data_IF_102384018327
#
_entry.id   IF_102384018327
#
_cell.length_a   1.000
_cell.length_b   1.000
_cell.length_c   1.000
_cell.angle_alpha   90.00
_cell.angle_beta   90.00
_cell.angle_gamma   90.00
#
_symmetry.space_group_name_H-M   'P 1'
#
loop_
_entity.id
_entity.type
_entity.pdbx_description
1 polymer ?
#
# COMPACT_ATOMS: atom_id res chain seq x y z
N UNK A 1 22.76 -26.44 0.04
CA UNK A 1 22.59 -25.39 0.76
C UNK A 1 23.71 -24.30 0.69
N UNK A 2 23.80 -23.19 -0.22
CA UNK A 2 24.85 -22.22 -0.69
C UNK A 2 25.58 -21.62 0.68
N UNK A 3 26.92 -21.30 0.66
CA UNK A 3 27.45 -20.92 1.89
C UNK A 3 27.12 -19.45 1.89
N UNK A 4 26.32 -18.84 0.84
CA UNK A 4 26.11 -17.55 1.14
C UNK A 4 24.83 -17.12 1.79
N UNK A 5 23.34 -18.54 1.72
CA UNK A 5 22.70 -18.68 2.55
C UNK A 5 23.02 -18.86 4.59
N UNK A 6 24.01 -19.17 4.38
CA UNK A 6 24.65 -19.53 5.89
C UNK A 6 25.13 -18.26 6.37
N UNK A 7 25.42 -17.37 5.79
CA UNK A 7 26.33 -16.17 6.15
C UNK A 7 25.12 -15.17 6.44
N UNK A 8 23.89 -15.20 5.54
CA UNK A 8 23.14 -14.09 5.37
C UNK A 8 22.07 -14.60 6.83
N UNK A 9 22.17 -15.49 7.11
CA UNK A 9 21.12 -15.80 8.11
C UNK A 9 22.15 -15.69 9.58
N UNK A 10 23.25 -16.25 9.24
CA UNK A 10 24.21 -15.75 10.50
C UNK A 10 24.55 -14.39 10.93
N UNK A 11 24.43 -13.96 10.06
CA UNK A 11 24.98 -11.98 9.93
C UNK A 11 24.53 -11.41 11.40
N UNK A 12 22.63 -11.34 11.32
CA UNK A 12 22.24 -10.64 12.69
C UNK A 12 23.03 -11.27 13.82
N UNK A 13 23.48 -12.37 13.91
CA UNK A 13 23.77 -13.57 15.44
C UNK A 13 25.37 -12.77 15.61
N UNK A 14 25.85 -12.67 14.37
CA UNK A 14 27.11 -11.93 14.67
C UNK A 14 27.16 -10.43 14.73
N UNK A 15 26.43 -10.14 14.57
CA UNK A 15 26.13 -8.30 14.81
C UNK A 15 25.38 -8.40 16.28
N UNK A 16 24.84 -9.28 16.74
CA UNK A 16 24.13 -9.33 18.18
C UNK A 16 25.48 -9.30 18.93
N UNK A 17 26.20 -10.42 18.84
CA UNK A 17 27.17 -10.91 19.41
C UNK A 17 28.57 -9.69 19.10
N UNK A 18 29.03 -9.41 18.51
CA UNK A 18 29.96 -7.87 18.11
C UNK A 18 29.29 -7.01 19.27
N UNK A 19 28.13 -6.69 18.87
CA UNK A 19 27.33 -5.64 19.89
C UNK A 19 27.36 -5.88 21.26
N UNK A 20 27.35 -6.68 21.78
CA UNK A 20 27.85 -7.47 22.77
C UNK A 20 29.30 -7.51 23.41
N UNK A 21 29.66 -7.95 22.76
CA UNK A 21 31.67 -7.30 22.81
C UNK A 21 32.26 -6.50 22.33
N UNK A 22 31.14 -5.67 21.60
CA UNK A 22 31.86 -4.30 21.92
C UNK A 22 31.53 -3.43 22.96
N UNK A 23 30.19 -3.65 23.82
CA UNK A 23 29.66 -3.13 25.21
C UNK A 23 30.56 -3.79 26.45
N UNK A 24 31.55 -4.63 26.12
CA UNK A 24 31.75 -5.87 27.37
C UNK A 24 33.34 -4.83 27.46
N UNK A 25 34.09 -4.75 25.93
CA UNK A 25 35.19 -3.88 26.07
C UNK A 25 34.71 -2.49 26.48
N UNK A 26 33.48 -1.93 25.87
CA UNK A 26 33.38 -0.70 26.52
C UNK A 26 33.20 -0.55 28.32
N UNK A 27 32.61 -1.37 28.46
CA UNK A 27 32.41 -1.28 30.23
C UNK A 27 33.80 -1.88 31.14
N UNK A 28 34.85 -2.45 30.04
CA UNK A 28 35.87 -2.68 31.10
C UNK A 28 36.80 -1.35 30.43
N UNK A 29 36.81 -1.07 29.25
CA UNK A 29 37.37 0.67 29.26
C UNK A 29 37.06 1.47 30.39
N UNK A 30 36.03 1.97 30.02
CA UNK A 30 35.76 3.01 31.21
C UNK A 30 35.38 2.71 32.55
N UNK A 31 35.55 1.55 33.12
CA UNK A 31 35.78 1.34 34.54
C UNK A 31 35.07 1.96 35.28
N UNK A 32 33.69 1.97 35.30
CA UNK A 32 33.10 2.80 36.34
C UNK A 32 31.66 2.20 36.80
N UNK A 33 31.65 2.32 38.11
CA UNK A 33 30.49 1.37 38.54
C UNK A 33 28.98 2.07 38.08
N UNK A 34 29.21 2.86 37.68
CA UNK A 34 27.68 2.94 36.79
C UNK A 34 27.50 2.57 35.27
N UNK A 35 28.37 2.05 34.33
CA UNK A 35 28.21 1.56 33.35
C UNK A 35 28.77 0.17 33.32
N UNK A 36 28.26 -1.17 34.16
CA UNK A 36 28.36 -2.66 34.33
C UNK A 36 28.59 -3.14 33.05
N UNK A 37 29.39 -4.16 33.13
CA UNK A 37 29.39 -4.94 32.02
C UNK A 37 28.63 -5.67 31.41
N UNK A 38 28.07 -6.41 30.35
CA UNK A 38 27.19 -6.81 29.91
C UNK A 38 26.87 -8.68 30.51
N UNK A 39 28.03 -9.20 31.14
CA UNK A 39 27.55 -10.49 31.88
C UNK A 39 27.13 -10.02 33.38
N UNK A 40 27.59 -9.11 34.30
CA UNK A 40 26.83 -8.26 35.08
C UNK A 40 25.85 -8.02 35.01
N UNK A 41 25.15 -7.23 34.37
CA UNK A 41 23.58 -6.81 33.93
C UNK A 41 22.64 -8.00 33.73
N UNK A 42 23.22 -9.63 33.23
CA UNK A 42 22.67 -10.53 32.55
C UNK A 42 22.74 -11.62 33.91
N UNK A 43 23.08 -11.52 35.14
CA UNK A 43 23.10 -11.79 36.11
C UNK A 43 22.30 -11.21 37.40
N UNK A 44 22.01 -9.83 37.29
CA UNK A 44 20.93 -9.09 37.90
C UNK A 44 19.61 -9.93 37.61
N UNK A 45 18.95 -9.98 36.19
CA UNK A 45 18.14 -10.73 35.45
C UNK A 45 17.20 -11.44 36.96
N UNK A 46 17.77 -12.41 37.30
CA UNK A 46 16.91 -13.35 38.13
C UNK A 46 16.62 -12.26 39.42
N UNK A 47 17.66 -11.44 40.03
CA UNK A 47 17.56 -11.21 41.16
C UNK A 47 16.38 -9.90 40.82
N UNK A 48 16.03 -9.10 39.50
CA UNK A 48 14.57 -8.00 39.80
C UNK A 48 14.00 -8.57 39.30
N UNK A 49 13.51 -9.90 38.84
CA UNK A 49 12.59 -10.83 38.17
C UNK A 49 11.84 -11.52 40.06
N UNK A 50 12.98 -11.63 40.82
CA UNK A 50 12.84 -12.28 41.97
C UNK A 50 11.72 -11.20 42.91
N UNK A 51 12.38 -10.01 42.74
CA UNK A 51 11.80 -8.78 43.78
C UNK A 51 10.31 -8.80 43.40
N UNK A 52 9.25 -8.70 44.21
CA UNK A 52 8.13 -7.90 44.16
C UNK A 52 7.88 -6.59 43.62
N UNK A 53 8.66 -5.69 44.26
CA UNK A 53 8.46 -4.26 44.30
C UNK A 53 8.90 -4.25 42.54
N UNK A 54 10.45 -4.29 42.12
CA UNK A 54 10.39 -4.87 40.90
C UNK A 54 9.45 -5.23 40.17
N UNK A 55 8.51 -6.33 40.04
CA UNK A 55 7.44 -6.49 39.62
C UNK A 55 6.23 -5.74 39.68
N UNK A 56 5.63 -5.49 40.50
CA UNK A 56 4.73 -4.30 41.02
C UNK A 56 5.10 -2.98 39.85
N UNK A 57 6.32 -2.65 39.49
CA UNK A 57 6.73 -1.45 39.01
C UNK A 57 6.92 -1.30 37.76
N UNK A 58 7.22 -2.70 37.06
CA UNK A 58 6.89 -3.30 36.05
C UNK A 58 5.64 -3.22 35.30
N UNK A 59 4.87 -4.23 36.03
CA UNK A 59 2.81 -4.60 35.60
C UNK A 59 2.57 -2.75 35.72
N UNK A 60 2.96 -1.88 36.81
CA UNK A 60 2.13 -0.57 36.24
C UNK A 60 2.90 0.29 35.15
N UNK A 61 4.03 0.41 34.69
CA UNK A 61 4.47 0.46 33.65
C UNK A 61 3.84 -0.40 32.19
N UNK A 62 3.62 -0.99 32.69
CA UNK A 62 2.77 -2.06 31.12
C UNK A 62 1.39 -1.44 31.01
N UNK A 63 0.66 -1.35 32.34
CA UNK A 63 -0.51 -0.61 32.35
C UNK A 63 -0.84 0.27 31.96
N UNK A 64 0.09 1.46 32.34
CA UNK A 64 0.25 3.04 31.50
C UNK A 64 0.29 2.69 29.95
N UNK A 65 0.83 1.75 29.53
CA UNK A 65 1.39 1.67 27.99
C UNK A 65 -0.04 1.02 27.47
N UNK A 66 -0.39 -0.39 28.15
CA UNK A 66 -1.84 -0.83 27.30
C UNK A 66 -3.21 -0.10 27.22
N UNK A 67 -3.42 1.00 28.58
CA UNK A 67 -4.04 2.40 28.52
C UNK A 67 -4.13 3.24 27.79
N UNK A 68 -2.88 3.29 27.97
CA UNK A 68 -2.20 5.01 26.79
C UNK A 68 -2.72 4.42 25.07
N UNK A 69 -2.14 3.00 24.34
CA UNK A 69 -2.08 2.71 23.64
C UNK A 69 -3.73 2.53 23.30
N UNK A 70 -4.55 1.57 24.30
CA UNK A 70 -5.73 0.97 23.66
C UNK A 70 -6.19 2.49 23.35
N UNK A 71 -6.66 3.28 24.22
CA UNK A 71 -7.10 4.94 23.95
C UNK A 71 -6.67 5.22 22.76
N UNK A 72 -5.74 5.20 22.46
CA UNK A 72 -5.13 5.68 21.55
C UNK A 72 -5.54 4.92 20.22
N UNK A 73 -5.49 3.64 19.96
CA UNK A 73 -6.24 2.98 18.81
C UNK A 73 -7.70 3.23 18.80
N UNK A 74 -8.31 3.25 19.86
CA UNK A 74 -9.80 3.79 19.85
C UNK A 74 -10.25 5.18 19.16
N UNK A 75 -9.54 6.03 19.34
CA UNK A 75 -9.59 7.52 18.77
C UNK A 75 -9.07 7.80 17.30
N UNK A 76 -7.71 6.77 17.43
CA UNK A 76 -6.91 6.96 16.11
C UNK A 76 -7.39 6.52 14.54
N UNK A 77 -7.54 4.99 14.78
CA UNK A 77 -8.68 4.43 13.90
C UNK A 77 -9.18 4.96 13.14
N UNK A 78 -10.31 4.96 13.85
CA UNK A 78 -11.77 5.94 13.39
C UNK A 78 -11.77 7.25 12.47
N UNK A 79 -10.56 7.83 12.84
CA UNK A 79 -10.09 9.42 12.51
C UNK A 79 -9.50 9.22 11.40
N UNK A 80 -8.02 7.88 11.43
CA UNK A 80 -7.41 7.41 10.12
C UNK A 80 -8.38 7.00 8.82
N UNK A 81 -9.62 6.10 9.52
CA UNK A 81 -10.78 6.00 8.38
C UNK A 81 -11.36 7.08 7.68
N UNK A 82 -11.84 7.70 8.35
CA UNK A 82 -12.66 8.86 8.33
C UNK A 82 -12.00 9.87 7.35
N UNK A 83 -10.63 10.25 7.62
CA UNK A 83 -9.45 10.55 6.28
C UNK A 83 -9.54 9.99 5.25
N UNK A 84 -9.31 8.43 5.31
CA UNK A 84 -9.17 7.68 4.34
C UNK A 84 -10.79 7.56 3.26
N UNK A 85 -11.85 8.02 3.90
CA UNK A 85 -13.08 8.13 2.79
C UNK A 85 -13.22 9.33 2.48
N UNK A 86 -13.16 10.55 3.39
CA UNK A 86 -13.32 11.95 3.03
C UNK A 86 -12.45 12.48 3.03
N UNK A 87 -11.86 13.01 1.37
CA UNK A 87 -11.18 14.15 0.91
C UNK A 87 -11.13 15.54 1.93
N UNK A 88 -12.65 15.88 2.05
CA UNK A 88 -12.68 16.89 3.46
C UNK A 88 -11.77 16.88 4.80
N UNK A 89 -12.18 15.33 5.17
CA UNK A 89 -11.20 14.96 6.67
C UNK A 89 -10.01 15.10 6.23
N UNK A 90 -9.74 14.29 5.16
CA UNK A 90 -7.73 14.66 5.00
C UNK A 90 -7.48 16.15 4.58
N UNK A 91 -8.37 16.83 3.96
CA UNK A 91 -7.47 17.89 3.65
C UNK A 91 -7.14 18.45 4.80
N UNK A 92 -8.33 18.68 5.76
CA UNK A 92 -8.26 19.17 7.42
C UNK A 92 -7.39 18.83 8.19
N UNK A 93 -7.38 17.46 8.40
CA UNK A 93 -6.45 17.27 9.26
C UNK A 93 -4.91 16.92 8.86
N UNK A 94 -4.71 16.67 7.38
CA UNK A 94 -3.23 16.39 7.20
C UNK A 94 -2.63 17.47 7.51
N UNK A 95 -2.74 18.98 7.52
CA UNK A 95 -1.37 19.62 7.71
C UNK A 95 -1.23 19.97 8.81
N UNK A 96 -1.97 19.35 10.22
CA UNK A 96 -1.96 19.26 11.23
C UNK A 96 -0.83 18.10 11.52
N UNK A 97 -1.54 16.87 11.31
CA UNK A 97 -0.35 15.54 11.46
C UNK A 97 0.67 16.01 10.67
N UNK A 98 1.38 16.32 9.40
CA UNK A 98 2.19 17.14 8.72
C UNK A 98 3.03 18.14 9.95
N UNK A 99 2.79 19.34 10.54
CA UNK A 99 3.70 19.83 11.58
C UNK A 99 3.13 19.34 12.89
N UNK A 100 3.07 18.34 13.65
CA UNK A 100 3.07 17.64 15.01
C UNK A 100 4.04 16.58 14.56
N UNK A 101 4.20 16.32 13.17
CA UNK A 101 5.15 14.81 12.79
C UNK A 101 6.45 14.94 13.70
N UNK A 102 7.02 16.11 13.17
CA UNK A 102 8.89 16.04 13.87
C UNK A 102 8.86 16.55 15.49
N UNK A 103 7.76 16.79 15.99
CA UNK A 103 7.93 17.00 17.44
C UNK A 103 8.06 15.83 17.85
N UNK A 104 9.46 15.60 19.01
CA UNK A 104 8.93 14.62 19.64
C UNK A 104 8.28 14.50 20.88
N UNK A 105 7.35 13.69 21.20
CA UNK A 105 6.46 13.41 21.97
C UNK A 105 6.43 13.31 23.26
N UNK A 106 7.76 12.57 23.38
CA UNK A 106 9.19 12.79 24.72
C UNK A 106 8.95 14.06 25.19
N UNK A 107 9.27 14.79 24.41
CA UNK A 107 9.41 16.68 24.46
C UNK A 107 8.43 16.78 25.42
N UNK A 108 7.59 16.39 24.69
CA UNK A 108 5.97 17.00 25.78
C UNK A 108 5.81 16.62 27.12
N UNK A 109 6.62 15.56 27.54
CA UNK A 109 6.66 15.29 28.88
C UNK A 109 6.24 16.47 30.04
N UNK A 110 7.36 17.18 30.19
CA UNK A 110 7.07 18.33 30.98
C UNK A 110 6.46 19.04 31.06
N UNK A 111 5.56 19.74 30.22
CA UNK A 111 4.80 20.59 29.54
C UNK A 111 3.62 20.03 30.48
N UNK A 112 3.21 18.78 30.31
CA UNK A 112 1.71 18.13 30.68
C UNK A 112 1.98 17.61 31.78
N UNK A 113 2.96 17.47 32.35
CA UNK A 113 3.42 17.13 33.95
C UNK A 113 3.23 18.51 34.28
N UNK A 114 3.56 20.02 33.88
CA UNK A 114 3.08 21.00 34.50
C UNK A 114 1.87 21.23 34.66
N UNK A 115 1.10 20.97 33.46
CA UNK A 115 -0.63 21.32 33.34
C UNK A 115 -1.39 20.00 34.08
N UNK A 116 -1.07 19.15 34.28
CA UNK A 116 -1.72 17.63 34.83
C UNK A 116 -1.36 17.36 35.95
N UNK A 117 0.17 17.69 36.47
CA UNK A 117 0.78 17.30 37.59
C UNK A 117 1.54 16.30 37.40
N UNK A 118 2.81 15.84 38.37
CA UNK A 118 3.79 14.76 38.52
C UNK A 118 2.25 13.43 38.47
N UNK A 119 2.51 12.37 38.00
CA UNK A 119 1.34 10.89 37.48
C UNK A 119 1.43 10.48 36.56
N UNK A 120 0.49 9.15 36.63
CA UNK A 120 0.39 8.13 35.28
C UNK A 120 -0.31 8.81 34.41
N UNK A 121 -1.24 9.46 34.92
CA UNK A 121 -2.52 10.44 33.44
C UNK A 121 -1.23 11.24 32.66
N UNK A 122 -0.24 11.86 33.10
CA UNK A 122 0.52 12.49 32.61
C UNK A 122 1.36 12.31 31.38
N UNK A 123 1.92 10.59 32.17
CA UNK A 123 2.45 9.34 31.56
C UNK A 123 1.88 8.73 30.11
N UNK A 124 0.38 8.45 30.37
CA UNK A 124 -0.47 7.47 29.70
C UNK A 124 -0.76 8.74 28.38
N UNK A 125 -0.84 9.96 28.80
CA UNK A 125 -1.02 10.93 27.30
C UNK A 125 -0.01 10.99 26.71
N UNK A 126 1.29 10.92 27.08
CA UNK A 126 2.52 11.13 26.15
C UNK A 126 2.75 10.39 25.14
N UNK A 127 2.22 8.72 25.80
CA UNK A 127 2.24 7.65 25.32
C UNK A 127 0.40 7.65 23.89
N UNK A 128 -0.38 7.78 24.43
CA UNK A 128 -1.51 7.80 23.99
C UNK A 128 -0.94 8.95 22.12
N UNK A 129 -0.76 10.12 22.59
CA UNK A 129 0.28 11.14 21.94
C UNK A 129 1.19 10.80 20.96
N UNK A 130 1.87 9.84 21.43
CA UNK A 130 2.99 8.92 20.77
C UNK A 130 2.46 7.96 19.46
N UNK A 131 1.40 7.24 20.24
CA UNK A 131 0.65 6.32 19.59
C UNK A 131 -0.39 7.14 18.47
N UNK A 132 -0.50 8.12 18.25
CA UNK A 132 -1.81 8.66 17.64
C UNK A 132 -1.58 8.92 16.45
N UNK A 133 -0.31 9.60 16.14
CA UNK A 133 -0.36 9.92 14.93
C UNK A 133 0.32 8.63 14.12
N UNK A 134 0.90 7.88 14.30
CA UNK A 134 1.61 6.66 13.41
C UNK A 134 0.17 5.62 13.15
N UNK A 135 -0.41 5.86 14.40
CA UNK A 135 -1.80 4.83 14.15
C UNK A 135 -3.00 5.45 13.06
N UNK A 136 -3.40 6.86 13.11
CA UNK A 136 -3.75 7.64 12.19
C UNK A 136 -3.29 7.76 10.81
N UNK A 137 -2.19 7.61 10.46
CA UNK A 137 -1.13 7.56 9.42
C UNK A 137 -1.19 6.25 8.84
N UNK A 138 -1.27 5.20 9.34
CA UNK A 138 -1.38 3.97 9.40
C UNK A 138 -2.89 3.32 8.52
N UNK A 139 -3.38 3.88 9.38
CA UNK A 139 -4.49 3.89 9.54
C UNK A 139 -5.82 4.60 7.98
N UNK A 140 -5.28 5.88 7.73
CA UNK A 140 -5.26 6.58 6.79
C UNK A 140 -4.92 5.72 5.11
N UNK A 141 -3.90 5.42 4.87
CA UNK A 141 -2.85 5.09 3.98
C UNK A 141 -3.47 3.41 3.92
N UNK A 142 -3.84 2.39 4.84
CA UNK A 142 -5.07 1.52 4.54
C UNK A 142 -6.78 1.65 3.93
N UNK A 143 -6.99 2.67 4.37
CA UNK A 143 -8.10 2.89 3.73
C UNK A 143 -7.84 3.70 2.28
N UNK A 144 -7.20 4.34 2.18
CA UNK A 144 -6.58 4.46 0.82
C UNK A 144 -6.58 3.60 -0.56
N UNK A 145 -5.44 2.22 0.18
CA UNK A 145 -5.40 1.14 -0.58
C UNK A 145 -6.59 0.39 -0.72
N UNK A 146 -7.25 0.36 -0.08
CA UNK A 146 -8.60 -0.60 -0.01
C UNK A 146 -9.54 0.32 -1.45
N UNK A 147 -9.46 1.03 -0.70
CA UNK A 147 -10.21 1.72 -1.95
C UNK A 147 -9.96 2.06 -3.52
N UNK A 148 -8.47 2.17 -3.65
CA UNK A 148 -8.08 2.19 -4.70
C UNK A 148 -8.10 0.75 -5.28
N UNK A 149 -7.85 -0.30 -4.75
CA UNK A 149 -7.61 -1.89 -5.32
C UNK A 149 -9.49 -2.09 -5.50
N UNK A 150 -10.71 -1.86 -4.66
CA UNK A 150 -12.03 -2.18 -4.82
C UNK A 150 -12.24 -1.05 -5.81
N UNK A 151 -11.71 0.17 -6.66
CA UNK A 151 -12.04 0.56 -8.24
C UNK A 151 -11.00 0.11 -9.00
N UNK A 152 -9.76 -0.78 -8.61
CA UNK A 152 -9.62 -1.09 -10.05
C UNK A 152 -9.87 -2.37 -10.21
N UNK A 153 -10.85 -3.13 -9.39
CA UNK A 153 -11.47 -4.04 -9.72
C UNK A 153 -12.96 -4.04 -10.45
N UNK A 154 -13.35 -3.12 -9.61
CA UNK A 154 -14.53 -2.43 -10.79
C UNK A 154 -14.29 -2.02 -11.91
N UNK A 155 -13.45 -1.20 -11.73
CA UNK A 155 -13.35 -0.85 -13.73
C UNK A 155 -12.76 -2.43 -14.37
N UNK A 156 -12.08 -3.19 -13.69
CA UNK A 156 -11.89 -4.37 -14.49
C UNK A 156 -12.76 -5.17 -15.43
N UNK A 157 -13.91 -5.77 -13.89
CA UNK A 157 -15.35 -5.85 -14.21
C UNK A 157 -16.08 -5.37 -15.15
N UNK A 158 -16.26 -3.94 -14.83
CA UNK A 158 -16.87 -3.12 -16.06
C UNK A 158 -16.39 -3.38 -17.95
N UNK A 159 -15.50 -2.80 -17.64
CA UNK A 159 -14.24 -3.41 -18.90
C UNK A 159 -14.66 -4.81 -19.75
N UNK A 160 -14.35 -5.64 -18.61
CA UNK A 160 -14.74 -7.34 -19.05
C UNK A 160 -16.17 -7.64 -19.45
N UNK A 161 -17.05 -7.16 -18.48
CA UNK A 161 -18.97 -6.93 -18.85
C UNK A 161 -19.13 -6.53 -20.07
N UNK A 162 -18.54 -5.29 -20.13
CA UNK A 162 -18.74 -4.68 -21.47
C UNK A 162 -17.87 -4.82 -22.62
N UNK A 163 -16.86 -5.80 -22.26
CA UNK A 163 -16.33 -6.63 -23.69
C UNK A 163 -17.04 -7.46 -24.30
N UNK A 164 -17.59 -8.30 -23.17
CA UNK A 164 -18.45 -9.56 -23.73
C UNK A 164 -19.98 -9.06 -23.67
N UNK A 165 -20.52 -8.12 -23.74
CA UNK A 165 -21.97 -7.78 -24.60
C UNK A 165 -21.52 -7.21 -25.60
N UNK A 166 -19.94 -6.28 -25.69
CA UNK A 166 -19.40 -5.67 -27.28
C UNK A 166 -19.22 -7.15 -27.97
N UNK A 167 -18.87 -8.60 -27.73
CA UNK A 167 -19.45 -9.60 -28.56
C UNK A 167 -20.41 -9.51 -29.02
N UNK A 168 -21.44 -8.59 -29.46
CA UNK A 168 -22.56 -8.76 -30.28
C UNK A 168 -21.76 -9.11 -31.92
N UNK A 169 -21.77 -10.30 -32.04
CA UNK A 169 -21.84 -11.17 -33.45
C UNK A 169 -22.44 -10.43 -34.06
N UNK A 170 -23.73 -9.92 -33.66
CA UNK A 170 -24.83 -9.45 -34.80
C UNK A 170 -24.28 -8.11 -35.35
N UNK A 171 -23.78 -6.92 -34.99
CA UNK A 171 -23.35 -5.99 -35.37
C UNK A 171 -22.00 -6.21 -36.59
N UNK A 172 -21.06 -7.09 -35.98
CA UNK A 172 -19.97 -7.27 -36.97
C UNK A 172 -20.61 -8.37 -38.47
N UNK A 173 -21.32 -9.44 -38.23
CA UNK A 173 -22.17 -9.78 -39.40
C UNK A 173 -22.95 -9.20 -39.74
N UNK A 174 -24.02 -8.20 -39.40
CA UNK A 174 -24.52 -7.12 -40.11
C UNK A 174 -23.68 -6.70 -41.30
N UNK A 175 -22.88 -5.97 -41.04
CA UNK A 175 -21.87 -5.18 -41.83
C UNK A 175 -20.52 -6.00 -42.55
N UNK A 176 -20.84 -7.00 -42.28
CA UNK A 176 -20.05 -8.13 -43.03
C UNK A 176 -21.14 -8.07 -44.31
N UNK A 177 -22.76 -8.56 -44.18
CA UNK A 177 -23.50 -8.75 -45.05
C UNK A 177 -23.89 -7.53 -45.85
N UNK A 178 -23.67 -6.56 -45.18
CA UNK A 178 -24.62 -4.83 -45.89
C UNK A 178 -23.32 -4.48 -47.09
N UNK A 179 -22.09 -4.86 -46.45
CA UNK A 179 -21.02 -4.51 -47.55
C UNK A 179 -20.50 -5.56 -48.54
N UNK A 180 -21.36 -6.67 -48.27
CA UNK A 180 -20.94 -7.24 -49.44
C UNK A 180 -22.27 -7.47 -50.36
N UNK A 181 -23.25 -7.56 -49.41
CA UNK A 181 -24.43 -7.12 -50.49
C UNK A 181 -24.25 -6.04 -51.56
N UNK A 182 -23.89 -5.01 -50.78
CA UNK A 182 -23.18 -3.64 -51.42
C UNK A 182 -22.34 -3.67 -52.75
N UNK A 183 -21.15 -4.44 -52.44
CA UNK A 183 -20.38 -4.38 -53.18
C UNK A 183 -20.97 -5.88 -54.56
N UNK A 184 -21.86 -6.88 -54.29
CA UNK A 184 -22.57 -7.30 -55.53
C UNK A 184 -23.70 -6.58 -56.11
N UNK A 185 -24.27 -5.65 -55.56
CA UNK A 185 -25.16 -4.06 -55.99
C UNK A 185 -24.34 -3.63 -56.40
N UNK A 186 -23.40 -3.30 -56.51
CA UNK A 186 -22.50 -2.17 -57.29
C UNK A 186 -21.65 -2.77 -58.63
N UNK A 187 -21.60 -3.65 -58.24
CA UNK A 187 -20.94 -4.73 -59.60
C UNK A 187 -22.17 -5.49 -61.31
N UNK A 188 -23.11 -5.09 -60.13
CA UNK A 188 -24.09 -5.57 -61.59
C UNK A 188 -24.54 -4.45 -61.86
N UNK A 189 -24.43 -2.94 -60.92
CA UNK A 189 -24.99 -1.68 -61.93
C UNK A 189 -23.91 -1.27 -62.75
N UNK A 190 -22.66 -1.24 -62.40
CA UNK A 190 -21.50 -1.15 -62.90
C UNK A 190 -21.48 -2.34 -64.47
N UNK A 191 -21.78 -3.11 -64.34
CA UNK A 191 -21.73 -4.28 -65.60
C UNK A 191 -22.88 -4.02 -66.26
N UNK A 192 -24.13 -3.72 -65.70
CA UNK A 192 -25.33 -3.10 -67.35
C UNK A 192 -25.09 -1.93 -67.63
N UNK A 193 -24.71 -1.16 -66.75
CA UNK A 193 -23.83 0.75 -67.67
C UNK A 193 -22.95 0.01 -68.47
N UNK A 194 -22.20 -0.68 -68.45
CA UNK A 194 -21.13 -0.92 -69.58
C UNK A 194 -21.64 -1.68 -70.68
N UNK A 195 -22.76 -2.48 -70.37
CA UNK A 195 -23.35 -3.36 -71.65
C UNK A 195 -23.91 -2.19 -71.84
N UNK A 196 -24.47 -1.44 -71.36
CA UNK A 196 -25.37 0.05 -72.40
C UNK A 196 -24.34 0.87 -73.25
N UNK A 197 -23.24 1.30 -72.97
CA UNK A 197 -22.57 2.27 -72.93
C UNK A 197 -21.41 1.59 -74.26
N UNK A 198 -20.71 0.24 -74.00
CA UNK A 198 -20.12 0.07 -74.45
C UNK A 198 -20.43 -0.79 -75.92
N UNK A 199 -22.08 -1.18 -76.20
CA UNK A 199 -22.32 -2.05 -77.10
C UNK A 199 -21.89 -1.47 -78.32
N UNK A 200 -21.09 -0.17 -78.52
CA UNK A 200 -20.52 -0.21 -80.08
C UNK A 200 -19.29 -0.44 -80.39
N UNK A 201 -18.53 -1.12 -79.12
CA UNK A 201 -17.49 -1.23 -79.28
C UNK A 201 -16.87 -3.00 -79.54
N UNK A 202 -17.91 -3.57 -79.20
CA UNK A 202 -17.93 -4.89 -79.26
C UNK A 202 -17.83 -5.34 -80.69
N UNK A 203 -17.05 -5.69 -81.37
CA UNK A 203 -16.82 -6.11 -82.90
C UNK A 203 -17.74 -7.23 -82.92
N UNK A 204 -18.47 -7.33 -83.85
CA UNK A 204 -19.31 -8.76 -84.00
C UNK A 204 -18.45 -8.29 -85.66
N UNK A 205 -17.59 -8.35 -86.03
CA UNK A 205 -16.39 -9.36 -86.77
C UNK A 205 -16.17 -10.43 -86.29
N UNK A 206 -16.63 -11.81 -86.54
CA UNK A 206 -16.18 -12.96 -86.46
C UNK A 206 -14.71 -12.73 -87.61
N UNK A 207 -13.69 -12.99 -87.07
CA UNK A 207 -12.51 -12.81 -88.16
C UNK A 207 -11.63 -14.13 -88.23
N UNK A 208 -12.68 -14.55 -89.63
CA UNK A 208 -12.41 -15.90 -89.69
C UNK A 208 -11.22 -15.91 -89.50
N UNK A 209 -10.35 -16.57 -88.61
CA UNK A 209 -9.37 -16.95 -88.86
C UNK A 209 -8.64 -18.38 -90.24
N UNK A 210 -8.66 -17.16 -91.87
CA UNK A 210 -7.82 -18.02 -92.60
C UNK A 210 -6.46 -17.30 -92.77
N UNK A 211 -5.83 -18.28 -91.98
CA UNK A 211 -4.34 -18.57 -92.25
C UNK A 211 -4.40 -20.00 -92.49
N UNK A 212 -4.02 -20.74 -93.46
CA UNK A 212 -3.81 -21.71 -94.31
C UNK A 212 -4.45 -22.95 -93.56
#
# INVERSE_FOLDING_TARGET
MSGRDLVSRAAPLLACLGLLGLWEIAALVLSTDSFPTAWVAIRAIPSILGDKESLINILDSLRRMAIGFAVGVIVSIPLGLMMGRSRLVASFFNPLLMVTYPVPKAALMPIIMLWLGVGDLAKTLVIFLGVSLPVIYHSFQGAKAVEEKMLWSGAAGNILFNSLDMGQYDTVYAMIIIIGAMGIGLDAAFENLRGKLVKWSEPSFEIPLSFA
#
